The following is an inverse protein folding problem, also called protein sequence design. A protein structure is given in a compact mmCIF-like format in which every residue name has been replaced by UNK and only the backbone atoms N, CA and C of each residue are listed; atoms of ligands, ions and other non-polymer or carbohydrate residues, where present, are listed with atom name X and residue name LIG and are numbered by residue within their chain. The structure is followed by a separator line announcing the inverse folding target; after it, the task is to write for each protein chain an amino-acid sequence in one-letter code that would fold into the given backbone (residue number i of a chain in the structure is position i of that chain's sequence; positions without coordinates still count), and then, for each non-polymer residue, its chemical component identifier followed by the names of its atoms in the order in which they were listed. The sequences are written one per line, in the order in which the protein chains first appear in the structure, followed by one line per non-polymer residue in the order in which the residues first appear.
data_IF_265785304746
#
_entry.id   IF_265785304746
#
_cell.length_a   1.000
_cell.length_b   1.000
_cell.length_c   1.000
_cell.angle_alpha   90.00
_cell.angle_beta   90.00
_cell.angle_gamma   90.00
#
_symmetry.space_group_name_H-M   'P 1'
#
loop_
_entity.id
_entity.type
_entity.pdbx_description
1 polymer ?
#
# COMPACT_ATOMS: atom_id res chain seq x y z
N UNK A 1 27.98 -15.29 -62.09
CA UNK A 1 26.75 -14.30 -61.97
C UNK A 1 26.00 -14.72 -61.06
N UNK A 2 27.07 -14.98 -59.88
CA UNK A 2 25.81 -15.38 -58.56
C UNK A 2 25.09 -14.68 -57.82
N UNK A 3 23.54 -14.63 -58.05
CA UNK A 3 22.67 -14.11 -57.78
C UNK A 3 22.57 -14.27 -56.12
N UNK A 4 23.36 -13.12 -55.25
CA UNK A 4 22.61 -13.21 -53.87
C UNK A 4 21.21 -12.99 -53.39
N UNK A 5 21.12 -14.42 -52.73
CA UNK A 5 19.49 -14.42 -52.41
C UNK A 5 19.11 -13.27 -50.98
N UNK A 6 19.07 -12.47 -50.78
CA UNK A 6 18.74 -11.29 -49.63
C UNK A 6 17.62 -11.78 -48.68
N UNK A 7 17.75 -13.04 -48.10
CA UNK A 7 17.12 -13.12 -46.99
C UNK A 7 16.56 -12.13 -45.91
N UNK A 8 15.17 -12.25 -46.41
CA UNK A 8 14.57 -10.88 -45.23
C UNK A 8 13.93 -11.19 -44.12
N UNK A 9 15.14 -11.73 -43.59
CA UNK A 9 14.60 -11.57 -42.05
C UNK A 9 13.80 -10.29 -41.29
N UNK A 10 12.60 -10.95 -41.26
CA UNK A 10 11.51 -10.31 -40.53
C UNK A 10 11.88 -10.17 -39.50
N UNK A 11 12.69 -9.33 -38.75
CA UNK A 11 12.65 -9.28 -37.27
C UNK A 11 11.53 -8.81 -36.73
N UNK A 12 10.34 -9.92 -36.79
CA UNK A 12 9.38 -9.37 -35.71
C UNK A 12 9.78 -8.47 -34.52
N UNK A 13 9.58 -7.21 -34.04
CA UNK A 13 9.97 -6.50 -33.12
C UNK A 13 8.94 -7.11 -31.60
N UNK A 14 9.65 -7.61 -30.30
CA UNK A 14 8.68 -8.34 -29.50
C UNK A 14 7.19 -7.63 -29.51
N UNK A 15 6.29 -7.92 -29.22
CA UNK A 15 5.04 -7.24 -28.92
C UNK A 15 5.19 -7.13 -27.52
N UNK A 16 4.74 -5.51 -27.22
CA UNK A 16 4.69 -5.26 -25.83
C UNK A 16 3.58 -5.79 -25.51
N UNK A 17 3.76 -6.35 -24.57
CA UNK A 17 2.47 -6.96 -23.47
C UNK A 17 1.38 -5.76 -22.90
N UNK A 18 0.30 -5.29 -22.97
CA UNK A 18 0.07 -4.26 -22.24
C UNK A 18 -1.39 -4.82 -21.13
N UNK A 19 -1.08 -4.14 -19.89
CA UNK A 19 -1.91 -4.52 -18.48
C UNK A 19 -2.82 -3.41 -18.63
N UNK A 20 -4.28 -3.32 -18.84
CA UNK A 20 -5.07 -2.35 -18.57
C UNK A 20 -5.52 -2.17 -17.21
N UNK A 21 -5.91 -0.93 -16.23
CA UNK A 21 -6.37 -0.87 -14.60
C UNK A 21 -7.44 0.09 -15.15
N UNK A 22 -8.35 -0.48 -14.53
CA UNK A 22 -9.53 0.91 -14.43
C UNK A 22 -10.24 0.67 -13.16
N UNK A 23 -10.72 1.62 -12.39
CA UNK A 23 -11.56 2.00 -11.04
C UNK A 23 -12.94 2.81 -11.33
N UNK A 24 -13.83 1.85 -10.86
CA UNK A 24 -15.14 2.81 -11.47
C UNK A 24 -15.92 2.81 -9.90
N UNK A 25 -16.64 4.12 -9.90
CA UNK A 25 -17.50 4.10 -8.81
C UNK A 25 -19.02 3.70 -9.35
N UNK A 26 -19.64 3.17 -7.98
CA UNK A 26 -20.92 3.07 -8.32
C UNK A 26 -21.90 3.91 -8.51
N UNK A 27 -21.32 5.38 -8.33
CA UNK A 27 -22.61 6.50 -8.36
C UNK A 27 -22.88 7.13 -9.52
N UNK A 28 -22.21 6.69 -10.76
CA UNK A 28 -22.26 7.46 -11.92
C UNK A 28 -23.13 5.53 -13.18
N UNK A 29 -23.84 5.46 -13.38
CA UNK A 29 -24.49 4.57 -14.43
C UNK A 29 -23.67 4.22 -15.32
N UNK A 30 -23.58 3.00 -14.84
CA UNK A 30 -22.37 1.64 -15.75
C UNK A 30 -21.73 2.16 -16.83
N UNK A 31 -22.49 3.45 -17.64
CA UNK A 31 -21.60 4.07 -18.91
C UNK A 31 -20.41 4.47 -18.66
N UNK A 32 -19.69 5.10 -17.67
CA UNK A 32 -18.09 5.27 -17.70
C UNK A 32 -17.22 4.52 -17.19
N UNK A 33 -17.81 3.08 -16.83
CA UNK A 33 -16.46 2.26 -16.85
C UNK A 33 -16.50 1.40 -17.76
N UNK A 34 -17.37 1.21 -19.10
CA UNK A 34 -17.28 0.08 -19.98
C UNK A 34 -16.40 1.42 -20.90
N UNK A 35 -16.50 2.64 -21.15
CA UNK A 35 -16.52 4.05 -21.88
C UNK A 35 -15.07 4.34 -21.49
N UNK A 36 -14.59 3.88 -19.81
CA UNK A 36 -13.07 4.00 -20.04
C UNK A 36 -12.05 2.99 -20.36
N UNK A 37 -12.53 1.85 -19.92
CA UNK A 37 -11.83 0.47 -20.49
C UNK A 37 -11.86 0.40 -22.18
N UNK A 38 -12.96 0.41 -22.97
CA UNK A 38 -12.41 0.78 -24.17
C UNK A 38 -11.39 1.92 -24.73
N UNK A 39 -11.42 2.67 -23.98
CA UNK A 39 -10.76 4.32 -24.73
C UNK A 39 -8.53 3.62 -24.02
N UNK A 40 -8.72 2.84 -23.09
CA UNK A 40 -7.50 2.57 -22.47
C UNK A 40 -6.80 1.33 -23.73
N UNK A 41 -7.63 0.33 -23.88
CA UNK A 41 -7.62 -0.61 -25.15
C UNK A 41 -7.75 -0.43 -26.44
N UNK A 42 -8.17 0.93 -27.00
CA UNK A 42 -8.31 1.51 -28.00
C UNK A 42 -6.79 2.58 -28.10
N UNK A 43 -6.19 2.63 -27.00
CA UNK A 43 -4.90 3.46 -26.65
C UNK A 43 -3.94 1.94 -27.28
N UNK A 44 -4.05 1.57 -26.60
CA UNK A 44 -2.96 0.26 -26.66
C UNK A 44 -2.74 -0.10 -28.11
N UNK A 45 -3.86 -0.42 -28.85
CA UNK A 45 -3.95 -0.65 -30.06
C UNK A 45 -3.59 0.16 -31.19
N UNK A 46 -3.33 1.83 -30.50
CA UNK A 46 -2.61 2.71 -31.70
C UNK A 46 -1.38 2.46 -31.06
N UNK A 47 -0.85 2.49 -29.76
CA UNK A 47 0.84 2.13 -30.03
C UNK A 47 1.24 0.88 -30.66
N UNK A 48 0.07 -0.21 -30.86
CA UNK A 48 0.48 -1.58 -31.47
C UNK A 48 0.48 -2.65 -30.44
N UNK A 49 0.70 -2.00 -29.46
CA UNK A 49 0.33 -3.27 -27.76
C UNK A 49 -0.55 -4.71 -27.89
N UNK A 50 -0.63 -5.29 -27.31
CA UNK A 50 -0.88 -6.42 -27.18
C UNK A 50 -1.65 -6.52 -26.09
N UNK A 51 -3.19 -6.38 -25.50
CA UNK A 51 -3.84 -6.55 -24.98
C UNK A 51 -3.88 -7.89 -23.53
N UNK A 52 -2.56 -8.02 -22.91
CA UNK A 52 -2.65 -9.50 -21.73
C UNK A 52 -3.99 -9.16 -21.07
N UNK A 53 -4.61 -8.01 -20.63
CA UNK A 53 -5.61 -8.29 -19.73
C UNK A 53 -6.74 -6.89 -18.79
N UNK A 54 -7.07 -6.71 -18.60
CA UNK A 54 -8.08 -5.72 -18.15
C UNK A 54 -8.40 -6.53 -16.78
N UNK A 55 -8.16 -5.30 -16.10
CA UNK A 55 -8.29 -5.55 -14.46
C UNK A 55 -9.08 -4.18 -13.62
N UNK A 56 -10.41 -4.39 -13.56
CA UNK A 56 -11.40 -3.37 -13.28
C UNK A 56 -11.80 -3.99 -11.77
N UNK A 57 -11.87 -2.44 -10.94
CA UNK A 57 -12.21 -2.87 -9.80
C UNK A 57 -13.46 -1.63 -9.45
N UNK A 58 -14.65 -2.24 -9.76
CA UNK A 58 -16.04 -1.94 -9.44
C UNK A 58 -16.54 -1.58 -7.91
N UNK A 59 -17.30 -0.66 -7.80
CA UNK A 59 -18.18 -0.09 -6.45
C UNK A 59 -17.62 0.03 -5.14
N UNK A 60 -16.31 -0.24 -5.22
CA UNK A 60 -15.76 0.22 -3.74
C UNK A 60 -16.18 1.36 -2.62
N UNK A 61 -17.09 1.60 -2.38
CA UNK A 61 -17.45 3.14 -1.32
C UNK A 61 -16.34 2.69 -0.31
N UNK A 62 -15.95 4.41 0.38
CA UNK A 62 -15.13 4.43 0.72
C UNK A 62 -14.79 3.93 2.59
N UNK A 63 -15.57 2.65 2.62
CA UNK A 63 -15.20 1.88 3.88
C UNK A 63 -14.70 0.76 3.95
N UNK A 64 -14.69 0.05 2.84
CA UNK A 64 -13.74 -1.41 2.44
C UNK A 64 -12.70 -1.25 1.49
N UNK A 65 -11.90 -1.02 1.57
CA UNK A 65 -10.64 -0.86 0.84
C UNK A 65 -10.06 -2.03 0.34
N UNK A 66 -10.66 -3.10 -0.15
CA UNK A 66 -10.06 -4.34 -1.33
C UNK A 66 -10.28 -4.00 -2.73
N UNK A 67 -9.31 -3.76 -3.14
CA UNK A 67 -8.87 -4.07 -4.55
C UNK A 67 -8.50 -5.17 -5.25
N UNK A 68 -9.25 -6.05 -5.32
CA UNK A 68 -8.73 -7.61 -5.46
C UNK A 68 -8.25 -7.65 -7.19
N UNK A 69 -8.48 -6.67 -8.15
CA UNK A 69 -7.92 -6.64 -9.44
C UNK A 69 -6.67 -5.67 -9.19
N UNK A 70 -6.63 -4.49 -8.47
CA UNK A 70 -5.48 -3.98 -8.61
C UNK A 70 -4.21 -5.00 -7.77
N UNK A 71 -5.15 -5.78 -6.92
CA UNK A 71 -4.00 -6.96 -6.08
C UNK A 71 -3.61 -7.96 -6.78
N UNK A 72 -4.63 -8.28 -7.75
CA UNK A 72 -4.16 -9.53 -9.10
C UNK A 72 -2.92 -8.58 -9.79
N UNK A 73 -3.16 -7.16 -10.48
CA UNK A 73 -2.40 -7.29 -11.19
C UNK A 73 -1.42 -7.02 -10.41
N UNK A 74 -0.85 -6.15 -9.48
CA UNK A 74 0.44 -6.52 -8.81
C UNK A 74 1.01 -7.78 -8.73
N UNK A 75 0.17 -8.95 -8.24
CA UNK A 75 0.65 -10.11 -8.32
C UNK A 75 1.42 -10.49 -10.00
N UNK A 76 0.10 -10.22 -10.94
CA UNK A 76 1.35 -10.62 -12.19
C UNK A 76 2.29 -9.82 -12.78
N UNK A 77 2.51 -8.63 -11.95
CA UNK A 77 3.31 -7.44 -12.48
C UNK A 77 4.79 -8.26 -11.88
N UNK A 78 4.66 -8.39 -10.64
CA UNK A 78 5.62 -9.47 -9.90
C UNK A 78 5.95 -10.84 -10.79
N UNK A 79 5.41 -11.00 -11.41
CA UNK A 79 5.27 -12.49 -12.48
C UNK A 79 5.60 -11.99 -13.65
N UNK A 80 6.16 -11.04 -13.66
CA UNK A 80 6.42 -10.47 -15.41
C UNK A 80 5.57 -10.70 -16.41
N UNK A 81 4.39 -10.82 -16.31
CA UNK A 81 3.19 -11.25 -17.59
C UNK A 81 3.08 -10.23 -18.39
N UNK A 82 2.97 -8.98 -18.00
CA UNK A 82 3.37 -7.85 -19.17
C UNK A 82 4.36 -6.77 -19.11
N UNK A 83 4.38 -5.83 -19.88
CA UNK A 83 5.88 -5.16 -19.92
C UNK A 83 5.40 -2.96 -19.60
N UNK A 84 3.84 -3.56 -19.77
CA UNK A 84 3.25 -2.01 -19.60
C UNK A 84 2.03 -1.87 -18.43
N UNK A 85 1.85 -1.05 -17.92
CA UNK A 85 1.02 -1.17 -17.35
C UNK A 85 -0.23 0.77 -17.60
N UNK A 86 -1.48 0.41 -18.23
CA UNK A 86 -2.22 1.01 -18.80
C UNK A 86 -3.15 1.63 -17.52
N UNK A 87 -3.08 2.86 -17.15
CA UNK A 87 -4.28 3.63 -16.45
C UNK A 87 -4.90 5.03 -17.17
N UNK A 88 -6.32 4.96 -16.96
CA UNK A 88 -6.99 6.41 -17.30
C UNK A 88 -6.60 7.52 -16.56
N UNK A 89 -6.53 7.30 -15.62
CA UNK A 89 -5.87 9.20 -14.58
C UNK A 89 -5.17 7.91 -13.26
N UNK A 90 -4.08 8.64 -12.86
CA UNK A 90 -3.38 8.34 -11.61
C UNK A 90 -3.93 7.75 -10.21
N UNK A 91 -5.04 9.03 -10.34
CA UNK A 91 -6.22 8.81 -8.78
C UNK A 91 -6.94 8.01 -9.20
N UNK A 92 -6.99 7.11 -10.38
CA UNK A 92 -8.03 5.85 -10.33
C UNK A 92 -7.09 4.43 -9.63
N UNK A 93 -5.94 4.63 -10.20
CA UNK A 93 -4.83 3.61 -9.76
C UNK A 93 -4.03 3.80 -8.21
N UNK A 94 -3.93 5.15 -7.82
CA UNK A 94 -3.70 5.45 -6.36
C UNK A 94 -4.81 6.36 -5.95
N UNK A 95 -4.36 6.73 -4.26
CA UNK A 95 -5.08 7.28 -3.62
C UNK A 95 -4.43 8.73 -2.92
N UNK A 96 -3.25 8.20 -3.35
CA UNK A 96 -2.20 9.41 -2.67
C UNK A 96 -0.96 9.07 -3.83
N UNK A 97 -0.43 10.60 -3.65
CA UNK A 97 1.28 10.47 -4.67
C UNK A 97 2.15 9.64 -4.08
N UNK A 98 2.07 9.78 -2.84
CA UNK A 98 2.76 8.50 -2.06
C UNK A 98 2.76 6.60 -2.53
N UNK A 99 1.24 6.71 -2.47
CA UNK A 99 1.28 5.14 -3.20
C UNK A 99 1.29 5.00 -4.54
N UNK A 100 1.23 5.99 -5.36
CA UNK A 100 2.13 6.10 -6.71
C UNK A 100 3.11 5.85 -6.82
N UNK A 101 3.43 6.84 -6.68
CA UNK A 101 5.27 6.56 -6.26
C UNK A 101 6.14 5.18 -5.87
N UNK A 102 5.21 4.25 -4.99
CA UNK A 102 5.68 3.20 -4.38
C UNK A 102 5.66 1.92 -5.66
N UNK A 103 4.14 2.27 -5.65
CA UNK A 103 3.93 1.09 -7.41
C UNK A 103 5.20 1.55 -8.45
N UNK A 104 5.11 2.60 -8.76
CA UNK A 104 6.02 2.70 -10.19
C UNK A 104 7.34 2.37 -10.00
N UNK A 105 8.24 3.16 -8.46
CA UNK A 105 8.80 2.23 -8.01
C UNK A 105 8.97 0.56 -8.33
N UNK A 106 8.16 -0.17 -7.85
CA UNK A 106 7.65 -1.32 -8.11
C UNK A 106 7.76 -1.95 -9.90
N UNK A 107 7.24 -1.35 -10.22
CA UNK A 107 7.46 -1.82 -11.69
C UNK A 107 8.46 -1.29 -12.43
N UNK A 108 9.06 0.02 -12.08
CA UNK A 108 10.59 -0.23 -12.31
C UNK A 108 11.47 -0.99 -11.90
N UNK A 109 11.21 -1.22 -10.92
CA UNK A 109 12.18 -2.49 -10.06
C UNK A 109 12.45 -3.66 -11.50
N UNK A 110 11.19 -4.07 -11.54
CA UNK A 110 10.14 -5.14 -12.59
C UNK A 110 10.99 -4.99 -14.18
N UNK A 111 10.79 -3.75 -14.69
CA UNK A 111 11.57 -3.43 -16.08
C UNK A 111 10.15 -3.24 -16.72
N UNK A 112 8.85 -2.71 -15.65
CA UNK A 112 7.59 -2.85 -16.30
C UNK A 112 7.06 -1.39 -16.43
N UNK A 113 6.25 -0.64 -17.68
CA UNK A 113 6.19 0.59 -18.19
C UNK A 113 4.78 0.97 -17.36
N UNK A 114 5.01 2.50 -16.90
CA UNK A 114 3.64 3.03 -16.57
C UNK A 114 3.23 4.04 -17.43
N UNK A 115 2.19 3.85 -17.79
CA UNK A 115 1.58 4.99 -19.05
C UNK A 115 0.30 5.45 -18.16
N UNK A 116 -0.34 6.90 -17.94
CA UNK A 116 -1.27 7.34 -17.54
C UNK A 116 -1.85 8.73 -18.50
N UNK A 117 -3.15 7.90 -19.20
CA UNK A 117 -3.47 8.40 -20.82
C UNK A 117 -3.94 10.22 -20.50
N UNK A 118 -4.48 10.39 -19.30
CA UNK A 118 -5.38 12.24 -18.77
C UNK A 118 -4.04 12.48 -18.99
N UNK A 119 -3.19 12.44 -17.72
CA UNK A 119 -2.02 13.24 -17.39
C UNK A 119 -1.02 13.22 -18.75
N UNK A 120 -1.02 12.29 -19.35
CA UNK A 120 0.27 11.79 -20.03
C UNK A 120 1.65 11.68 -19.68
N UNK A 121 1.28 10.71 -18.16
CA UNK A 121 2.63 10.49 -17.79
C UNK A 121 3.02 9.23 -18.66
N UNK A 122 3.89 9.12 -19.25
CA UNK A 122 4.57 7.79 -19.90
C UNK A 122 5.97 7.65 -19.87
N UNK A 123 6.20 6.40 -18.77
CA UNK A 123 7.70 6.54 -18.66
C UNK A 123 8.56 5.66 -19.91
N UNK A 124 7.71 4.87 -20.77
CA UNK A 124 8.57 4.40 -22.18
C UNK A 124 9.36 5.71 -22.37
N UNK A 125 9.55 6.88 -22.07
CA UNK A 125 9.51 8.04 -22.39
C UNK A 125 10.56 8.59 -21.47
N UNK A 126 11.98 9.52 -22.39
CA UNK A 126 12.74 9.87 -20.97
C UNK A 126 12.08 11.34 -20.29
N UNK A 127 10.66 11.93 -21.15
CA UNK A 127 10.68 13.06 -20.56
C UNK A 127 8.97 12.65 -19.35
N UNK A 128 8.58 11.41 -19.29
CA UNK A 128 7.77 10.86 -18.31
C UNK A 128 8.92 10.00 -17.46
N UNK A 129 9.61 9.50 -17.54
CA UNK A 129 10.59 9.31 -16.68
C UNK A 129 10.75 10.10 -15.67
N UNK A 130 11.09 11.08 -16.32
CA UNK A 130 11.64 12.57 -15.82
C UNK A 130 10.43 13.00 -14.73
N UNK A 131 9.40 13.41 -14.69
CA UNK A 131 8.29 13.48 -14.67
C UNK A 131 7.95 12.44 -13.49
N UNK A 132 8.04 11.17 -13.41
CA UNK A 132 8.10 9.93 -12.38
C UNK A 132 9.35 10.74 -10.96
N UNK A 133 10.46 11.13 -11.60
CA UNK A 133 11.19 11.30 -10.40
C UNK A 133 10.88 12.04 -9.96
N UNK A 134 10.41 13.61 -10.39
CA UNK A 134 10.10 14.69 -9.77
C UNK A 134 8.53 14.44 -8.57
N UNK A 135 7.60 13.81 -9.12
CA UNK A 135 7.00 12.98 -8.50
C UNK A 135 7.12 12.42 -7.18
N UNK A 136 7.92 11.27 -7.07
CA UNK A 136 8.70 10.69 -6.28
C UNK A 136 9.55 11.57 -5.26
N UNK A 137 10.54 12.40 -5.44
CA UNK A 137 10.98 13.53 -4.82
C UNK A 137 9.85 14.45 -4.16
N UNK A 138 8.96 14.95 -4.87
CA UNK A 138 7.82 15.44 -3.67
C UNK A 138 7.35 14.60 -2.71
N UNK A 139 6.74 13.16 -3.50
CA UNK A 139 5.96 12.33 -2.14
C UNK A 139 7.36 12.32 -1.25
N UNK A 140 8.46 11.83 -1.22
CA UNK A 140 9.25 11.65 -0.20
C UNK A 140 9.58 12.70 0.55
N UNK A 141 9.55 14.40 -0.04
CA UNK A 141 9.45 15.61 0.60
C UNK A 141 8.23 15.52 1.66
N UNK A 142 6.96 15.24 1.21
CA UNK A 142 5.73 15.05 2.31
C UNK A 142 5.93 14.36 3.52
N UNK A 143 6.52 13.06 2.65
CA UNK A 143 6.43 11.80 3.95
C UNK A 143 7.32 12.72 5.03
N UNK A 144 8.70 12.82 4.86
CA UNK A 144 9.77 13.42 5.61
C UNK A 144 8.99 14.93 6.41
N UNK A 145 8.23 15.99 6.18
CA UNK A 145 7.63 16.76 6.89
C UNK A 145 6.67 16.17 7.39
N UNK A 146 5.93 15.23 7.14
CA UNK A 146 4.73 14.56 7.97
C UNK A 146 5.23 13.56 8.94
N UNK A 147 6.67 13.24 9.36
CA UNK A 147 7.04 12.55 9.99
C UNK A 147 7.64 13.71 10.84
N UNK A 148 8.57 14.45 10.48
CA UNK A 148 9.02 15.64 11.13
C UNK A 148 7.95 16.30 12.03
N UNK A 149 6.85 16.38 11.83
CA UNK A 149 5.03 16.85 12.72
C UNK A 149 4.95 15.99 13.57
N UNK A 150 4.85 14.80 13.17
CA UNK A 150 4.54 13.80 14.27
C UNK A 150 5.98 13.90 15.15
N UNK A 151 6.71 13.75 15.07
CA UNK A 151 8.49 13.84 15.75
C UNK A 151 8.00 15.03 16.86
N UNK A 152 7.73 15.89 16.57
CA UNK A 152 7.59 17.38 17.35
C UNK A 152 6.40 17.69 17.86
N UNK A 153 5.23 16.65 17.26
CA UNK A 153 4.13 16.99 18.51
C UNK A 153 4.21 15.71 19.49
N UNK A 154 4.87 14.58 18.95
CA UNK A 154 5.38 13.48 20.73
C UNK A 154 6.37 14.26 21.62
N UNK A 155 7.22 15.37 21.09
CA UNK A 155 8.54 15.88 22.16
C UNK A 155 7.42 17.10 22.87
N UNK A 156 6.28 17.57 22.16
CA UNK A 156 5.36 18.22 23.02
C UNK A 156 5.02 17.52 23.91
N UNK A 157 3.93 16.60 23.11
CA UNK A 157 2.95 15.62 24.51
C UNK A 157 3.85 15.42 25.76
N UNK A 158 5.11 14.93 25.06
CA UNK A 158 6.03 14.89 26.74
C UNK A 158 6.61 15.34 27.37
N UNK A 159 7.17 16.45 26.69
CA UNK A 159 7.02 18.34 27.68
C UNK A 159 5.90 18.53 28.71
N UNK A 160 4.83 18.56 28.09
CA UNK A 160 3.59 18.67 28.62
C UNK A 160 3.30 17.76 30.21
N UNK A 161 4.35 16.43 30.14
CA UNK A 161 3.98 15.49 30.41
C UNK A 161 2.63 14.59 30.28
N UNK A 162 2.42 14.32 29.22
CA UNK A 162 1.39 13.29 28.49
C UNK A 162 1.99 11.79 28.11
N UNK A 163 1.70 10.99 29.11
CA UNK A 163 1.92 9.72 29.10
C UNK A 163 1.62 9.10 27.41
N UNK A 164 2.35 8.73 26.88
CA UNK A 164 2.17 8.35 24.87
C UNK A 164 2.67 6.71 25.64
N UNK A 165 1.56 6.82 24.60
CA UNK A 165 1.63 4.77 24.48
C UNK A 165 -0.32 4.31 24.82
N UNK A 166 0.03 2.93 24.91
CA UNK A 166 -1.19 2.39 25.05
C UNK A 166 -1.21 2.65 26.61
N UNK A 167 -2.98 2.97 26.82
CA UNK A 167 -3.03 3.09 28.26
C UNK A 167 -2.99 1.70 28.96
N UNK A 168 -2.48 2.24 30.67
CA UNK A 168 -2.35 0.91 31.28
C UNK A 168 -3.82 -0.06 31.53
N UNK A 169 -3.69 -0.76 31.86
CA UNK A 169 -4.86 -1.54 32.38
C UNK A 169 -5.18 -0.98 33.90
N UNK A 170 -6.04 -0.84 34.42
CA UNK A 170 -6.47 -0.77 35.99
C UNK A 170 -6.46 -1.77 36.33
N UNK A 171 -5.52 -2.10 37.24
CA UNK A 171 -5.60 -3.60 38.15
C UNK A 171 -5.74 -3.09 39.70
N UNK A 172 -6.83 -4.17 39.86
CA UNK A 172 -6.85 -4.20 41.31
C UNK A 172 -5.97 -5.39 42.10
N UNK A 173 -5.28 -4.97 42.54
CA UNK A 173 -3.94 -5.02 43.25
C UNK A 173 -3.97 -6.08 44.45
N UNK A 174 -5.08 -5.16 45.16
CA UNK A 174 -5.40 -5.91 46.77
C UNK A 174 -6.33 -7.32 46.61
N UNK A 175 -7.18 -7.79 45.54
CA UNK A 175 -7.42 -8.81 45.07
C UNK A 175 -6.29 -9.59 44.36
N UNK A 176 -5.44 -9.34 43.92
CA UNK A 176 -4.21 -9.85 43.65
C UNK A 176 -3.67 -10.96 44.83
N UNK A 177 -3.85 -9.46 45.51
CA UNK A 177 -3.30 -10.31 46.84
C UNK A 177 -3.76 -11.10 47.83
N UNK A 178 -4.96 -10.59 48.00
CA UNK A 178 -6.11 -11.45 48.68
C UNK A 178 -5.98 -12.90 47.99
N UNK A 179 -5.90 -13.07 46.54
CA UNK A 179 -6.25 -14.35 46.19
C UNK A 179 -4.50 -15.28 46.08
N UNK A 180 -3.78 -14.34 46.01
CA UNK A 180 -2.58 -15.04 46.16
C UNK A 180 -2.06 -15.43 47.87
N UNK A 181 -2.43 -14.80 49.07
CA UNK A 181 -3.11 -15.47 50.28
C UNK A 181 -3.57 -16.33 50.66
N UNK A 182 -4.66 -16.39 49.63
CA UNK A 182 -5.32 -17.90 49.49
C UNK A 182 -4.91 -19.08 48.91
N UNK A 183 -3.56 -19.18 48.32
CA UNK A 183 -2.86 -19.98 47.77
C UNK A 183 -2.99 -20.10 46.31
N UNK A 184 -3.58 -19.47 45.92
CA UNK A 184 -3.78 -19.43 44.06
C UNK A 184 -2.83 -19.52 43.48
N UNK A 185 -2.74 -20.21 42.52
CA UNK A 185 -1.61 -20.01 41.35
C UNK A 185 -1.43 -18.41 40.86
N UNK A 186 -0.12 -17.99 40.08
CA UNK A 186 -0.05 -16.97 38.96
C UNK A 186 -1.53 -17.31 37.82
N UNK A 187 -1.49 -18.41 37.03
CA UNK A 187 -2.66 -18.75 35.88
C UNK A 187 -3.85 -18.98 36.31
N UNK A 188 -4.01 -18.93 37.93
CA UNK A 188 -5.23 -19.03 38.16
C UNK A 188 -5.45 -17.78 38.52
N UNK A 189 -4.63 -17.16 39.48
CA UNK A 189 -5.19 -15.47 39.75
C UNK A 189 -5.77 -14.71 38.46
N UNK A 190 -4.72 -15.29 36.69
CA UNK A 190 -5.42 -14.46 35.87
C UNK A 190 -6.04 -14.77 34.95
N UNK A 191 -6.70 -15.90 35.15
CA UNK A 191 -8.05 -16.46 34.39
C UNK A 191 -9.18 -15.50 35.66
N UNK A 192 -9.17 -15.99 36.77
CA UNK A 192 -9.94 -15.11 37.54
C UNK A 192 -10.48 -13.68 36.95
N UNK A 193 -9.21 -12.93 36.87
CA UNK A 193 -9.32 -11.33 36.77
C UNK A 193 -9.55 -11.19 34.83
N UNK A 194 -9.56 -12.06 34.45
CA UNK A 194 -9.04 -11.89 33.01
C UNK A 194 -8.57 -11.14 32.66
N UNK A 195 -7.29 -11.71 32.90
CA UNK A 195 -6.00 -10.86 32.64
C UNK A 195 -4.45 -11.74 31.96
N UNK A 196 -3.96 -10.99 31.30
CA UNK A 196 -2.45 -11.86 30.82
C UNK A 196 -1.92 -12.01 32.73
N UNK A 197 -1.31 -13.49 32.43
CA UNK A 197 -0.14 -13.69 33.91
C UNK A 197 0.55 -12.51 33.91
N UNK A 198 1.56 -12.03 32.68
CA UNK A 198 2.36 -11.01 33.02
C UNK A 198 2.11 -9.42 33.53
N UNK A 199 0.65 -9.24 33.46
CA UNK A 199 -0.21 -8.28 33.60
C UNK A 199 -0.23 -8.13 34.90
N UNK A 200 -0.53 -9.32 35.73
CA UNK A 200 -0.90 -9.65 37.14
C UNK A 200 0.31 -9.51 37.91
N UNK A 201 1.12 -10.50 37.59
CA UNK A 201 2.35 -10.94 37.99
C UNK A 201 3.24 -9.02 38.15
N UNK A 202 3.32 -8.28 37.34
CA UNK A 202 4.02 -6.58 37.27
C UNK A 202 3.24 -6.28 37.89
N UNK A 203 2.16 -5.89 38.20
CA UNK A 203 1.17 -5.38 39.07
C UNK A 203 1.11 -5.20 40.51
N UNK A 204 1.68 -6.94 41.21
CA UNK A 204 1.70 -7.15 41.98
C UNK A 204 2.95 -6.96 42.63
N UNK A 205 3.80 -7.37 41.68
CA UNK A 205 5.55 -6.38 41.98
C UNK A 205 5.64 -4.81 41.96
N UNK A 206 4.96 -4.39 41.32
CA UNK A 206 5.28 -2.45 41.16
C UNK A 206 4.28 -1.97 42.51
N UNK A 207 3.98 -2.54 43.49
CA UNK A 207 3.26 -2.42 44.76
C UNK A 207 4.10 -2.73 46.00
N UNK A 208 4.79 -3.69 45.90
CA UNK A 208 5.76 -4.07 46.22
C UNK A 208 7.16 -3.42 46.68
N UNK A 209 7.88 -2.87 45.88
CA UNK A 209 8.55 -1.80 45.40
C UNK A 209 7.88 -0.66 46.17
N UNK A 210 7.00 -0.01 45.89
CA UNK A 210 6.71 0.94 46.49
C UNK A 210 6.20 1.07 48.41
N UNK A 211 6.25 -0.12 48.86
CA UNK A 211 6.16 -0.13 50.33
C UNK A 211 7.43 -0.24 51.07
N UNK A 212 8.11 -0.96 50.28
CA UNK A 212 10.00 -0.87 50.56
C UNK A 212 10.64 0.74 50.14
N UNK A 213 10.12 1.86 49.54
CA UNK A 213 10.75 2.76 49.37
C UNK A 213 10.12 4.19 50.27
N UNK A 214 8.87 3.80 51.06
CA UNK A 214 7.89 4.16 52.01
C UNK A 214 8.60 4.27 53.34
#
# INVERSE_FOLDING_TARGET
MELQVVRNYSCASPKVLAAVYARVSTLHNGQDSTMQTRELVEYCERRGWELFGCYVDEGVSGKKDSRPELNRLMADAHARRFDVVVVWRFDRFSRSVSHLCRALEIFNALKINFVSMIEQIDTTTPAGTFVFHVLAAVAQSERQTTVERVRAGLRNARAKGKRLGRPRKSVNVDRINSLRTSGHSWRTIASVMKLSVGTVYTAARSQHAKVLCA
#
